data_IF_882054153068
#
_entry.id   IF_882054153068
#
_cell.length_a   1.000
_cell.length_b   1.000
_cell.length_c   1.000
_cell.angle_alpha   90.00
_cell.angle_beta   90.00
_cell.angle_gamma   90.00
#
_symmetry.space_group_name_H-M   'P 1'
#
loop_
_entity.id
_entity.type
_entity.pdbx_description
1 polymer ?
#
# COMPACT_ATOMS: atom_id res chain seq x y z
N UNK A 1 -0.59 -5.59 8.14
CA UNK A 1 -0.29 -4.07 8.41
C UNK A 1 -0.90 -3.79 7.10
N UNK A 2 -1.32 -2.80 7.53
CA UNK A 2 -1.61 -1.60 5.99
C UNK A 2 -0.45 -1.22 5.86
N UNK A 3 -0.81 -0.84 4.74
CA UNK A 3 0.52 0.10 3.82
C UNK A 3 0.02 1.82 4.12
N UNK A 4 -0.85 2.05 4.40
CA UNK A 4 -0.82 3.32 4.73
C UNK A 4 -0.45 3.65 6.44
N UNK A 5 -0.52 2.30 7.12
CA UNK A 5 0.05 2.17 8.70
C UNK A 5 1.81 2.08 8.45
N UNK A 6 2.33 1.73 7.44
CA UNK A 6 3.69 1.11 7.32
C UNK A 6 4.08 2.98 6.60
N UNK A 7 3.57 3.28 6.33
CA UNK A 7 4.17 4.73 5.73
C UNK A 7 3.62 5.81 6.89
N UNK A 8 2.67 5.72 7.96
CA UNK A 8 2.04 6.69 8.98
C UNK A 8 1.01 7.67 8.41
N UNK A 9 0.87 7.10 7.49
CA UNK A 9 -0.07 7.95 7.03
C UNK A 9 -1.75 7.78 6.81
N UNK A 10 -2.73 8.44 6.74
CA UNK A 10 -4.21 8.28 7.26
C UNK A 10 -4.72 7.34 5.27
N UNK A 11 -5.29 6.48 4.94
CA UNK A 11 -5.95 6.57 4.00
C UNK A 11 -6.41 7.15 2.75
N UNK A 12 -7.03 8.59 3.77
CA UNK A 12 -7.18 9.73 2.91
C UNK A 12 -6.22 10.59 1.96
N UNK A 13 -4.93 10.63 2.97
CA UNK A 13 -4.00 10.99 2.49
C UNK A 13 -3.34 11.42 0.70
N UNK A 14 -2.99 12.32 0.37
CA UNK A 14 -2.75 12.41 -0.85
C UNK A 14 -1.69 11.85 -1.53
N UNK A 15 -1.44 11.52 -2.50
CA UNK A 15 -0.25 11.45 -2.83
C UNK A 15 1.12 11.74 -3.06
N UNK A 16 1.24 13.42 -2.49
CA UNK A 16 1.86 14.34 -1.99
C UNK A 16 2.32 14.22 -0.89
N UNK A 17 1.43 14.08 0.36
CA UNK A 17 1.44 13.39 1.52
C UNK A 17 2.44 12.44 1.90
N UNK A 18 2.04 11.22 0.95
CA UNK A 18 2.51 9.40 0.64
C UNK A 18 4.04 10.22 0.73
N UNK A 19 4.12 10.84 -0.70
CA UNK A 19 5.09 11.19 -0.70
C UNK A 19 6.55 11.77 0.06
N UNK A 20 5.39 12.70 0.74
CA UNK A 20 6.72 13.64 1.88
C UNK A 20 6.73 11.95 3.30
N UNK A 21 5.75 11.32 3.54
CA UNK A 21 6.20 10.47 4.54
C UNK A 21 7.18 9.50 4.26
N UNK A 22 7.36 9.03 2.60
CA UNK A 22 7.84 7.44 2.33
C UNK A 22 9.66 8.30 2.48
N UNK A 23 9.52 9.98 1.92
CA UNK A 23 10.91 10.43 1.89
C UNK A 23 11.62 10.67 3.56
N UNK A 24 10.83 11.02 4.28
CA UNK A 24 11.10 11.11 5.86
C UNK A 24 11.31 9.78 6.13
N UNK A 25 10.65 8.77 6.12
CA UNK A 25 11.32 7.30 6.68
C UNK A 25 12.37 6.97 5.64
N UNK A 26 12.62 7.35 4.26
CA UNK A 26 13.45 6.61 3.67
C UNK A 26 15.06 6.87 4.09
N UNK A 27 14.96 8.52 4.22
CA UNK A 27 15.61 9.16 5.14
C UNK A 27 16.17 8.97 6.50
N UNK A 28 15.36 8.19 7.59
CA UNK A 28 15.82 7.72 8.31
C UNK A 28 16.29 6.44 8.73
N UNK A 29 15.71 5.47 7.52
CA UNK A 29 16.14 3.68 7.61
C UNK A 29 17.05 3.41 6.49
N UNK A 30 17.42 4.50 5.65
CA UNK A 30 18.15 4.83 4.76
C UNK A 30 20.06 3.93 4.82
N UNK A 31 19.86 2.30 4.07
CA UNK A 31 21.19 1.79 4.35
C UNK A 31 22.54 2.47 4.68
N UNK A 32 22.67 3.18 3.92
CA UNK A 32 24.46 4.29 3.85
C UNK A 32 23.96 5.14 5.67
N UNK A 33 23.07 5.18 6.24
CA UNK A 33 22.99 5.52 7.76
C UNK A 33 22.64 4.76 8.92
N UNK A 34 22.36 3.48 8.30
CA UNK A 34 21.70 2.47 9.43
C UNK A 34 22.10 0.96 8.51
N UNK A 35 23.36 0.59 9.28
CA UNK A 35 23.67 -0.74 9.65
C UNK A 35 23.24 -2.18 9.62
N UNK A 36 21.90 -2.13 10.48
CA UNK A 36 21.36 -2.62 11.25
C UNK A 36 20.18 -3.44 10.26
N UNK A 37 20.18 -4.97 10.68
CA UNK A 37 19.09 -5.56 10.18
C UNK A 37 17.77 -4.96 9.64
N UNK A 38 17.31 -4.66 11.34
CA UNK A 38 16.13 -4.06 11.42
C UNK A 38 15.73 -2.76 10.76
N UNK A 39 16.63 -1.82 10.03
CA UNK A 39 16.42 -0.35 9.25
C UNK A 39 16.23 -1.06 7.75
N UNK A 40 17.23 -2.06 7.39
CA UNK A 40 16.82 -2.68 6.06
C UNK A 40 15.42 -3.49 6.15
N UNK A 41 15.20 -4.17 6.85
CA UNK A 41 13.29 -4.16 6.90
C UNK A 41 12.75 -3.52 6.70
N UNK A 42 12.72 -2.56 7.92
CA UNK A 42 12.08 -1.08 7.55
C UNK A 42 11.71 -0.62 6.45
N UNK A 43 13.12 -0.61 5.59
CA UNK A 43 13.46 0.42 4.73
C UNK A 43 12.28 -0.46 3.34
N UNK A 44 12.62 -1.86 3.43
CA UNK A 44 11.99 -2.53 2.54
C UNK A 44 10.59 -2.45 2.70
N UNK A 45 10.02 -2.66 3.93
CA UNK A 45 8.29 -2.55 3.69
C UNK A 45 7.99 -1.08 3.54
N UNK A 46 8.49 0.19 3.93
CA UNK A 46 8.35 1.41 3.72
C UNK A 46 7.94 1.83 1.94
N UNK A 47 8.89 0.90 1.49
CA UNK A 47 8.93 1.30 0.29
C UNK A 47 8.16 -0.26 -1.21
N UNK A 48 7.86 -0.72 -0.26
CA UNK A 48 6.93 -1.83 -0.68
C UNK A 48 5.66 -1.25 -0.71
N UNK A 49 5.33 -0.10 0.91
CA UNK A 49 3.87 -0.03 0.94
C UNK A 49 4.21 1.37 -0.42
N UNK A 50 5.32 2.02 -0.31
CA UNK A 50 5.18 3.37 -1.18
C UNK A 50 4.75 2.98 -2.61
N UNK A 51 5.62 1.45 -3.62
CA UNK A 51 5.76 1.53 -4.55
C UNK A 51 3.52 1.10 -4.84
N UNK A 52 2.97 0.66 -3.64
CA UNK A 52 1.24 0.14 -3.65
C UNK A 52 0.54 1.33 -4.17
N UNK A 53 0.80 2.22 -2.76
CA UNK A 53 -0.04 3.71 -2.45
C UNK A 53 0.53 4.84 -2.93
N UNK A 54 1.97 5.06 -3.71
CA UNK A 54 1.95 6.15 -4.29
C UNK A 54 1.50 6.60 -5.84
N UNK A 55 1.29 5.02 -6.35
CA UNK A 55 0.48 5.20 -7.95
C UNK A 55 -1.33 4.86 -7.40
N UNK A 56 -1.82 5.87 -8.18
CA UNK A 56 -3.47 5.96 -8.10
C UNK A 56 -3.68 5.11 -8.65
N UNK A 57 -3.81 4.16 -9.50
CA UNK A 57 -4.45 2.82 -9.61
C UNK A 57 -3.69 1.61 -9.23
N UNK A 58 -2.50 1.56 -8.81
CA UNK A 58 -2.62 0.15 -7.97
C UNK A 58 -3.11 0.96 -6.43
N UNK A 59 -2.90 1.83 -5.88
CA UNK A 59 -4.02 2.54 -4.36
C UNK A 59 -5.06 2.14 -5.03
N UNK A 60 -5.92 2.38 -6.09
CA UNK A 60 -7.36 2.23 -6.46
C UNK A 60 -7.78 0.32 -6.32
N UNK A 61 -6.81 -0.34 -6.80
CA UNK A 61 -6.35 -1.59 -6.73
C UNK A 61 -6.61 -2.30 -5.48
N UNK A 62 -5.83 -1.83 -4.62
CA UNK A 62 -5.21 -1.92 -3.17
C UNK A 62 -6.22 -2.25 -2.30
N UNK A 63 -7.20 -0.07 -2.41
CA UNK A 63 -8.08 -0.39 -1.92
C UNK A 63 -9.40 -0.93 -2.23
N UNK A 64 -9.63 -1.54 -3.34
CA UNK A 64 -10.71 -2.01 -3.45
C UNK A 64 -10.39 -3.36 -2.71
N UNK A 65 -9.21 -4.23 -3.23
CA UNK A 65 -8.75 -5.65 -2.67
C UNK A 65 -9.03 -5.71 -1.28
N UNK A 66 -9.00 -4.73 -0.41
CA UNK A 66 -8.71 -4.46 0.82
C UNK A 66 -10.31 -4.05 1.53
N UNK A 67 -11.13 -3.47 0.54
CA UNK A 67 -11.98 -2.83 0.98
C UNK A 67 -13.36 -4.01 0.48
N UNK A 68 -12.97 -5.09 -0.37
CA UNK A 68 -13.94 -6.31 0.04
C UNK A 68 -13.60 -6.97 0.83
N UNK A 69 -14.27 -6.47 2.26
CA UNK A 69 -14.89 -7.24 3.34
C UNK A 69 -15.51 -8.31 2.81
N UNK A 70 -14.91 -9.58 2.84
CA UNK A 70 -15.72 -10.72 2.15
C UNK A 70 -17.37 -10.60 3.00
N UNK A 71 -18.48 -10.26 2.47
CA UNK A 71 -19.32 -9.58 3.16
C UNK A 71 -20.25 -11.21 2.21
N UNK A 72 -20.20 -11.77 0.89
CA UNK A 72 -20.39 -12.74 0.25
C UNK A 72 -20.04 -13.28 -0.76
N UNK A 73 -19.77 -14.82 -0.50
CA UNK A 73 -19.07 -15.25 -1.38
C UNK A 73 -19.63 -15.52 -3.03
N UNK A 74 -20.89 -14.98 -3.10
CA UNK A 74 -21.66 -15.06 -4.03
C UNK A 74 -21.71 -13.92 -4.83
N UNK A 75 -21.38 -12.83 -4.59
CA UNK A 75 -21.31 -11.21 -5.06
C UNK A 75 -19.73 -11.60 -6.20
N UNK A 76 -18.89 -12.12 -5.79
CA UNK A 76 -17.69 -12.07 -6.35
C UNK A 76 -18.19 -13.24 -7.57
N UNK A 77 -18.90 -14.53 -7.31
CA UNK A 77 -19.09 -15.18 -8.45
C UNK A 77 -19.73 -14.22 -9.08
N UNK A 78 -20.65 -13.56 -9.06
CA UNK A 78 -21.57 -13.25 -10.24
C UNK A 78 -20.68 -11.91 -10.82
N UNK A 79 -19.93 -11.02 -10.08
CA UNK A 79 -18.91 -10.19 -10.66
C UNK A 79 -18.25 -10.73 -11.77
N UNK A 80 -17.37 -12.04 -11.57
CA UNK A 80 -16.46 -12.34 -12.07
C UNK A 80 -17.70 -13.19 -13.10
N UNK A 81 -18.69 -13.57 -13.26
CA UNK A 81 -19.15 -14.30 -14.95
C UNK A 81 -19.73 -13.03 -15.38
N UNK A 82 -19.91 -12.18 -14.99
CA UNK A 82 -20.79 -11.14 -15.91
C UNK A 82 -19.68 -10.30 -16.49
N UNK A 83 -18.18 -9.91 -15.78
CA UNK A 83 -17.40 -9.46 -16.87
C UNK A 83 -16.38 -10.78 -17.72
N UNK A 84 -17.07 -12.13 -17.56
CA UNK A 84 -16.67 -13.39 -18.38
C UNK A 84 -17.16 -13.10 -19.94
N UNK A 85 -18.48 -12.98 -19.47
CA UNK A 85 -19.37 -13.06 -20.62
C UNK A 85 -19.78 -11.45 -21.68
N UNK A 86 -19.01 -10.66 -21.56
CA UNK A 86 -19.40 -9.25 -21.79
C UNK A 86 -18.05 -8.99 -22.62
#
# INVERSE_FOLDING_TARGET
MDYFEQLGVSRVSTTIEIKKAYRKLANKYHPDRNDNIEAKEKFQLIQKAYDVISDPKKRSVYLKSNYTVITDPREIADSFWQSAFN
#
